data_IF_894873634841
#
_entry.id   IF_894873634841
#
_cell.length_a   1.000
_cell.length_b   1.000
_cell.length_c   1.000
_cell.angle_alpha   90.00
_cell.angle_beta   90.00
_cell.angle_gamma   90.00
#
_symmetry.space_group_name_H-M   'P 1'
#
loop_
_entity.id
_entity.type
_entity.pdbx_description
1 polymer ?
#
# COMPACT_ATOMS: atom_id res chain seq x y z
N UNK A 1 -10.66 -13.78 -16.60
CA UNK A 1 -9.61 -14.57 -15.52
C UNK A 1 -8.20 -13.03 -16.36
N UNK A 2 -8.55 -11.92 -16.46
CA UNK A 2 -7.17 -11.51 -16.73
C UNK A 2 -6.86 -10.19 -15.77
N UNK A 3 -7.33 -10.17 -14.77
CA UNK A 3 -6.95 -8.84 -13.21
C UNK A 3 -6.13 -9.74 -12.56
N UNK A 4 -5.72 -11.08 -12.29
CA UNK A 4 -5.15 -11.28 -11.13
C UNK A 4 -3.75 -10.91 -10.68
N UNK A 5 -3.14 -10.27 -11.93
CA UNK A 5 -1.93 -9.50 -12.26
C UNK A 5 -2.11 -8.09 -11.09
N UNK A 6 -3.53 -7.35 -11.97
CA UNK A 6 -3.88 -6.30 -10.98
C UNK A 6 -3.94 -6.07 -9.42
N UNK A 7 -4.35 -7.48 -9.23
CA UNK A 7 -5.08 -7.45 -7.74
C UNK A 7 -3.41 -7.68 -6.69
N UNK A 8 -2.16 -7.98 -7.64
CA UNK A 8 -1.00 -8.41 -6.80
C UNK A 8 -0.50 -6.63 -7.24
N UNK A 9 -0.81 -6.37 -8.10
CA UNK A 9 0.18 -4.69 -7.86
C UNK A 9 -0.54 -4.25 -6.88
N UNK A 10 -2.16 -3.87 -7.30
CA UNK A 10 -2.61 -3.45 -5.98
C UNK A 10 -2.47 -3.15 -4.40
N UNK A 11 -2.38 -5.00 -4.34
CA UNK A 11 -1.65 -4.90 -2.76
C UNK A 11 -0.15 -4.85 -2.64
N UNK A 12 0.47 -5.23 -3.56
CA UNK A 12 1.95 -3.88 -3.51
C UNK A 12 2.01 -2.86 -3.02
N UNK A 13 0.99 -2.40 -3.86
CA UNK A 13 0.86 -0.48 -3.52
C UNK A 13 0.40 -0.66 -2.39
N UNK A 14 -0.72 -0.99 -1.59
CA UNK A 14 -1.50 -0.74 -0.37
C UNK A 14 -0.33 -1.17 0.49
N UNK A 15 0.04 -2.28 0.67
CA UNK A 15 1.43 -2.50 1.82
C UNK A 15 2.55 -1.97 1.62
N UNK A 16 3.26 -1.13 0.45
CA UNK A 16 4.32 -0.32 0.36
C UNK A 16 4.05 1.03 0.88
N UNK A 17 2.72 1.44 0.61
CA UNK A 17 2.34 3.00 1.16
C UNK A 17 1.51 3.00 3.06
N UNK A 18 1.99 1.86 2.92
CA UNK A 18 1.37 1.77 3.99
C UNK A 18 3.04 1.79 5.61
N UNK A 19 3.99 0.85 4.69
CA UNK A 19 5.26 0.56 5.18
C UNK A 19 6.03 2.06 5.40
N UNK A 20 5.63 2.73 4.13
CA UNK A 20 6.38 4.14 4.41
C UNK A 20 5.39 4.92 5.35
N UNK A 21 4.33 4.58 5.41
CA UNK A 21 3.77 5.97 6.65
C UNK A 21 3.84 5.21 7.89
N UNK A 22 4.13 3.85 8.13
CA UNK A 22 4.91 3.45 9.30
C UNK A 22 6.19 3.69 9.37
N UNK A 23 6.95 4.22 8.83
CA UNK A 23 8.64 4.87 9.17
C UNK A 23 8.59 5.99 9.20
N UNK A 24 7.25 7.00 8.54
CA UNK A 24 7.45 8.30 8.24
C UNK A 24 6.51 8.72 9.68
N UNK A 25 5.37 8.15 10.03
CA UNK A 25 4.19 8.21 11.04
C UNK A 25 4.55 7.60 12.44
N UNK A 26 4.81 6.54 12.58
CA UNK A 26 5.47 6.01 13.67
C UNK A 26 3.84 4.91 14.21
N UNK A 27 3.44 4.83 15.09
CA UNK A 27 2.30 4.28 15.66
C UNK A 27 1.06 4.31 15.21
N UNK A 28 0.83 5.75 14.91
CA UNK A 28 -0.79 5.94 14.41
C UNK A 28 -0.52 5.34 12.93
N UNK A 29 0.46 5.19 11.92
CA UNK A 29 0.12 4.11 11.08
C UNK A 29 0.27 2.80 11.30
N UNK A 30 1.16 1.94 12.02
CA UNK A 30 0.99 0.61 13.03
C UNK A 30 -0.89 0.74 13.15
N UNK A 31 -1.71 1.29 13.77
CA UNK A 31 -2.52 1.15 14.26
C UNK A 31 -3.38 0.65 13.28
N UNK A 32 -3.32 1.73 12.07
CA UNK A 32 -4.35 1.77 10.84
C UNK A 32 -4.14 0.53 10.17
N UNK A 33 -2.76 0.07 9.98
CA UNK A 33 -2.24 -1.08 9.37
C UNK A 33 -2.95 -2.18 9.80
N UNK A 34 -2.85 -2.68 11.27
CA UNK A 34 -3.48 -3.53 12.19
C UNK A 34 -4.66 -3.90 12.11
N UNK A 35 -5.62 -2.97 11.75
CA UNK A 35 -7.13 -2.09 11.56
C UNK A 35 -7.04 -3.11 10.34
N UNK A 36 -6.52 -2.59 9.43
CA UNK A 36 -6.74 -2.99 8.12
C UNK A 36 -6.62 -4.56 7.97
N UNK A 37 -5.50 -5.03 9.01
CA UNK A 37 -5.54 -6.61 8.55
C UNK A 37 -6.67 -7.32 9.59
N UNK A 38 -6.90 -6.54 10.46
CA UNK A 38 -8.34 -7.42 11.08
C UNK A 38 -9.42 -7.21 10.14
N UNK A 39 -9.83 -6.22 9.38
CA UNK A 39 -11.36 -6.29 8.77
C UNK A 39 -10.93 -7.33 7.81
N UNK A 40 -9.88 -8.42 7.30
CA UNK A 40 -10.12 -9.66 6.42
C UNK A 40 -10.56 -9.03 5.14
N UNK A 41 -11.93 -10.11 4.77
CA UNK A 41 -12.71 -9.40 3.34
C UNK A 41 -14.08 -8.94 3.67
N UNK A 42 -14.36 -8.55 5.00
CA UNK A 42 -15.12 -7.59 5.51
C UNK A 42 -15.65 -6.44 4.83
N UNK A 43 -14.83 -5.99 3.97
CA UNK A 43 -14.88 -4.59 3.43
C UNK A 43 -14.59 -4.79 1.66
N UNK A 44 -15.65 -4.17 1.26
CA UNK A 44 -15.03 -3.72 -0.53
C UNK A 44 -13.16 -3.29 -0.51
N UNK A 45 -12.49 -3.73 -1.43
CA UNK A 45 -10.97 -3.54 -1.71
C UNK A 45 -10.66 -1.88 -1.69
N UNK A 46 -11.13 -1.29 -2.19
CA UNK A 46 -11.41 0.32 -2.02
C UNK A 46 -11.69 1.01 -0.45
N UNK A 47 -12.62 -0.04 0.03
CA UNK A 47 -12.84 1.05 1.58
C UNK A 47 -11.69 0.68 2.24
N UNK A 48 -11.52 -0.59 2.36
CA UNK A 48 -10.50 -2.01 3.08
C UNK A 48 -8.76 -0.70 2.68
N UNK A 49 -8.54 -0.54 1.60
CA UNK A 49 -7.30 0.36 1.33
C UNK A 49 -7.37 1.71 1.94
N UNK A 50 -8.76 2.48 2.07
CA UNK A 50 -8.58 3.90 2.58
C UNK A 50 -8.35 3.21 3.85
N UNK A 51 -8.84 2.48 4.99
CA UNK A 51 -8.35 2.18 6.07
C UNK A 51 -6.99 2.34 6.47
N UNK A 52 -6.53 1.74 5.46
CA UNK A 52 -4.50 1.81 5.81
C UNK A 52 -4.18 3.06 5.53
N UNK A 53 -5.14 3.38 5.03
CA UNK A 53 -4.38 5.05 4.42
C UNK A 53 -3.79 5.07 3.37
N UNK A 54 -4.19 4.37 2.39
CA UNK A 54 -4.47 4.30 0.66
C UNK A 54 -5.45 4.69 0.17
N UNK A 55 -5.33 5.61 -0.44
CA UNK A 55 -6.74 6.10 -2.00
C UNK A 55 -6.13 5.55 -3.44
N UNK A 56 -6.40 3.93 -3.49
CA UNK A 56 -6.12 3.23 -4.89
C UNK A 56 -7.10 4.05 -5.96
N UNK A 57 -8.07 4.95 -5.62
CA UNK A 57 -9.03 5.60 -6.55
C UNK A 57 -8.15 6.36 -7.57
N UNK A 58 -7.11 6.68 -7.19
CA UNK A 58 -6.02 7.54 -7.71
C UNK A 58 -4.58 6.59 -8.40
N UNK A 59 -4.11 7.62 -8.81
CA UNK A 59 -2.74 7.16 -9.75
C UNK A 59 -1.90 7.27 -8.55
N UNK A 60 -1.67 8.43 -7.48
CA UNK A 60 -0.63 8.58 -6.88
C UNK A 60 -0.26 7.73 -6.32
N UNK A 61 -0.67 6.76 -5.34
CA UNK A 61 -0.65 5.58 -4.46
C UNK A 61 0.19 4.83 -5.58
N UNK A 62 0.05 4.28 -6.51
CA UNK A 62 1.01 3.28 -7.62
C UNK A 62 1.86 4.27 -8.25
N UNK A 63 2.12 5.29 -8.39
CA UNK A 63 3.45 6.17 -8.68
C UNK A 63 4.06 6.68 -7.71
N UNK A 64 3.82 6.89 -6.27
CA UNK A 64 4.56 6.65 -5.14
C UNK A 64 5.48 5.53 -5.13
N UNK A 65 4.85 4.09 -5.17
CA UNK A 65 5.07 3.12 -5.05
C UNK A 65 6.41 2.92 -6.00
N UNK A 66 6.14 2.85 -7.19
CA UNK A 66 7.34 2.79 -8.18
C UNK A 66 8.04 4.23 -7.61
N UNK A 67 8.05 5.02 -7.41
CA UNK A 67 9.45 5.72 -7.12
C UNK A 67 10.03 5.55 -6.06
N UNK A 68 9.35 4.54 -5.19
CA UNK A 68 9.74 3.81 -3.62
C UNK A 68 10.89 3.04 -4.12
N UNK A 69 10.76 1.76 -5.22
CA UNK A 69 11.15 1.08 -5.46
C UNK A 69 12.07 1.51 -6.26
N UNK A 70 12.05 1.93 -7.41
CA UNK A 70 13.43 2.93 -7.83
C UNK A 70 14.44 3.36 -7.39
N UNK A 71 14.37 4.02 -5.82
CA UNK A 71 15.38 4.31 -5.17
C UNK A 71 16.02 3.10 -4.56
N UNK A 72 15.17 2.12 -4.08
CA UNK A 72 15.28 0.89 -3.73
C UNK A 72 16.11 0.32 -4.34
N UNK A 73 15.91 0.77 -5.88
CA UNK A 73 16.88 -0.48 -6.68
C UNK A 73 17.75 0.02 -6.88
N UNK A 74 18.04 1.44 -7.31
CA UNK A 74 19.34 2.54 -6.66
C UNK A 74 20.12 1.95 -6.23
N UNK A 75 19.70 1.90 -4.71
CA UNK A 75 20.35 1.89 -3.51
C UNK A 75 20.75 0.54 -3.34
N UNK A 76 20.30 -0.08 -4.42
CA UNK A 76 21.03 -2.18 -4.30
C UNK A 76 22.18 -2.31 -5.14
N UNK A 77 22.15 -1.21 -6.24
CA UNK A 77 22.82 -1.41 -6.95
C UNK A 77 24.22 -0.42 -7.31
N UNK A 78 24.23 0.44 -6.61
CA UNK A 78 25.34 1.46 -6.06
C UNK A 78 26.35 0.73 -5.04
#
# INVERSE_FOLDING_TARGET
MGLYSYSYSAGLTVATQAFQAIEQQGQPAVDRWLRYLSLGDSLNPVAAARVAGVDVTTDAALKQTIAFLGRTVDEIFH
#
